data_IF_051850674016
#
_entry.id   IF_051850674016
#
_cell.length_a   1.000
_cell.length_b   1.000
_cell.length_c   1.000
_cell.angle_alpha   90.00
_cell.angle_beta   90.00
_cell.angle_gamma   90.00
#
_symmetry.space_group_name_H-M   'P 1'
#
loop_
_entity.id
_entity.type
_entity.pdbx_description
1 polymer ?
#
# COMPACT_ATOMS: atom_id res chain seq x y z
N UNK A 1 24.62 8.23 12.87
CA UNK A 1 24.51 9.81 13.83
C UNK A 1 22.48 9.72 14.34
N UNK A 2 22.33 10.26 15.74
CA UNK A 2 21.69 10.32 16.09
C UNK A 2 21.62 11.92 15.60
N UNK A 3 20.04 11.93 15.37
CA UNK A 3 19.79 13.28 14.47
C UNK A 3 19.37 14.35 14.94
N UNK A 4 19.81 15.55 14.97
CA UNK A 4 19.41 17.13 15.60
C UNK A 4 18.22 16.83 16.02
N UNK A 5 17.24 16.77 15.44
CA UNK A 5 15.84 16.61 16.09
C UNK A 5 15.41 15.32 17.05
N UNK A 6 16.73 14.60 17.95
CA UNK A 6 16.50 13.99 19.08
C UNK A 6 16.48 14.93 20.87
N UNK A 7 16.76 15.83 20.10
CA UNK A 7 17.25 16.91 21.39
C UNK A 7 15.56 17.73 21.78
N UNK A 8 14.97 18.01 20.65
CA UNK A 8 13.84 18.34 20.82
C UNK A 8 12.62 18.04 21.19
N UNK A 9 11.86 17.75 22.47
CA UNK A 9 11.19 16.83 23.06
C UNK A 9 9.43 17.20 22.71
N UNK A 10 9.39 18.36 22.40
CA UNK A 10 7.95 19.00 22.02
C UNK A 10 7.78 19.01 20.28
N UNK A 11 8.94 19.13 19.67
CA UNK A 11 8.86 18.44 18.02
C UNK A 11 8.37 17.20 18.31
N UNK A 12 8.82 16.15 18.45
CA UNK A 12 8.53 14.95 19.07
C UNK A 12 7.32 14.21 19.35
N UNK A 13 6.64 14.93 20.12
CA UNK A 13 5.46 15.07 20.63
C UNK A 13 4.75 15.30 19.73
N UNK A 14 4.69 16.64 18.62
CA UNK A 14 3.98 17.05 18.38
C UNK A 14 4.02 16.30 16.76
N UNK A 15 4.74 15.19 16.33
CA UNK A 15 5.25 14.48 14.95
C UNK A 15 4.53 13.33 15.65
N UNK A 16 4.43 12.92 16.85
CA UNK A 16 3.88 11.59 17.19
C UNK A 16 2.30 11.48 17.15
N UNK A 17 1.69 12.91 17.60
CA UNK A 17 0.57 13.10 17.82
C UNK A 17 0.07 13.04 16.14
N UNK A 18 0.70 13.61 15.23
CA UNK A 18 0.32 13.56 13.96
C UNK A 18 0.25 12.87 13.28
N UNK A 19 1.06 11.88 13.53
CA UNK A 19 1.13 10.55 12.88
C UNK A 19 0.06 9.60 13.25
N UNK A 20 -0.04 9.34 14.85
CA UNK A 20 -1.14 8.77 15.10
C UNK A 20 -2.76 8.96 14.95
N UNK A 21 -3.06 10.62 14.91
CA UNK A 21 -3.90 11.42 14.26
C UNK A 21 -4.39 10.87 12.60
N UNK A 22 -3.09 10.70 12.27
CA UNK A 22 -2.95 10.59 10.48
C UNK A 22 -3.30 8.59 10.54
N UNK A 23 -2.69 7.93 11.24
CA UNK A 23 -3.19 6.38 11.06
C UNK A 23 -4.63 6.47 11.38
N UNK A 24 -5.01 6.66 12.30
CA UNK A 24 -6.46 6.58 12.96
C UNK A 24 -7.79 7.30 11.59
N UNK A 25 -6.85 8.54 10.86
CA UNK A 25 -7.98 8.98 9.82
C UNK A 25 -8.15 8.15 8.22
N UNK A 26 -6.82 8.03 8.37
CA UNK A 26 -6.09 7.50 6.95
C UNK A 26 -7.29 6.24 6.27
N UNK A 27 -7.54 5.24 6.95
CA UNK A 27 -8.40 4.22 6.96
C UNK A 27 -9.67 4.58 6.46
N UNK A 28 -10.54 5.79 6.92
CA UNK A 28 -11.71 6.08 7.07
C UNK A 28 -12.38 7.13 6.58
N UNK A 29 -10.88 8.18 6.53
CA UNK A 29 -11.40 9.25 5.99
C UNK A 29 -10.79 10.04 4.77
N UNK A 30 -9.81 9.08 4.25
CA UNK A 30 -8.81 9.37 3.07
C UNK A 30 -9.16 8.89 1.78
N UNK A 31 -9.29 6.84 2.43
CA UNK A 31 -9.23 5.86 1.57
C UNK A 31 -10.40 4.98 2.33
N UNK A 32 -12.00 5.50 1.82
CA UNK A 32 -12.59 4.93 2.73
C UNK A 32 -12.83 3.25 2.41
N UNK A 33 -12.08 2.63 2.69
CA UNK A 33 -11.68 1.29 2.88
C UNK A 33 -12.64 0.51 2.26
N UNK A 34 -14.12 0.48 2.85
CA UNK A 34 -14.92 -0.64 2.91
C UNK A 34 -15.48 0.06 2.06
N UNK A 35 -15.65 1.25 1.29
CA UNK A 35 -16.39 1.59 -0.27
C UNK A 35 -15.40 0.90 -1.43
N UNK A 36 -14.30 0.78 -1.04
CA UNK A 36 -13.38 0.64 -1.93
C UNK A 36 -13.33 -0.76 -1.96
N UNK A 37 -12.99 -1.80 -0.78
CA UNK A 37 -13.31 -3.42 -1.11
C UNK A 37 -14.71 -4.05 -1.57
N UNK A 38 -15.72 -3.26 -1.11
CA UNK A 38 -16.78 -3.33 -2.04
C UNK A 38 -17.00 -3.36 -3.52
N UNK A 39 -16.36 -2.21 -3.85
CA UNK A 39 -16.14 -1.82 -5.36
C UNK A 39 -15.59 -2.41 -5.92
N UNK A 40 -14.35 -2.65 -5.69
CA UNK A 40 -13.06 -3.82 -6.23
C UNK A 40 -13.43 -5.85 -6.02
N UNK A 41 -14.45 -5.58 -4.98
CA UNK A 41 -14.99 -7.17 -4.42
C UNK A 41 -13.50 -7.76 -4.26
N UNK A 42 -12.62 -6.90 -3.27
CA UNK A 42 -11.47 -7.62 -2.50
C UNK A 42 -11.50 -6.84 -1.16
N UNK A 43 -10.56 -7.78 -0.73
CA UNK A 43 -10.49 -7.29 1.01
C UNK A 43 -9.41 -6.43 0.38
N UNK A 44 -9.02 -5.34 1.97
CA UNK A 44 -7.81 -4.48 1.64
C UNK A 44 -6.84 -5.52 1.80
N UNK A 45 -6.32 -6.61 2.29
CA UNK A 45 -5.08 -7.00 2.06
C UNK A 45 -4.87 -7.42 0.59
N UNK A 46 -5.61 -7.91 -0.18
CA UNK A 46 -5.91 -8.51 -1.63
C UNK A 46 -5.38 -7.33 -2.58
N UNK A 47 -5.94 -5.78 -1.89
CA UNK A 47 -5.54 -4.19 -2.52
C UNK A 47 -4.23 -4.43 -2.35
N UNK A 48 -3.83 -4.07 -1.20
CA UNK A 48 -2.68 -3.76 -1.04
C UNK A 48 -1.55 -4.53 -1.63
N UNK A 49 -1.62 -6.37 -1.72
CA UNK A 49 -1.33 -7.17 -2.75
C UNK A 49 -0.65 -6.80 -3.67
N UNK A 50 -1.86 -6.17 -4.12
CA UNK A 50 -1.74 -6.29 -5.74
C UNK A 50 -0.98 -4.62 -5.99
N UNK A 51 -1.13 -3.67 -5.38
CA UNK A 51 -0.75 -2.92 -5.09
C UNK A 51 0.94 -2.45 -5.16
N UNK A 52 1.07 -3.67 -4.68
CA UNK A 52 3.12 -3.79 -4.45
C UNK A 52 3.42 -4.92 -5.55
N UNK A 53 2.68 -5.54 -5.74
CA UNK A 53 2.93 -6.42 -7.48
C UNK A 53 2.66 -5.58 -8.57
N UNK A 54 2.54 -4.29 -8.02
CA UNK A 54 2.04 -3.38 -9.21
C UNK A 54 3.31 -3.01 -9.74
N UNK A 55 4.45 -2.53 -8.49
CA UNK A 55 5.44 -2.54 -8.89
C UNK A 55 6.41 -3.45 -9.40
N UNK A 56 6.42 -4.68 -9.70
CA UNK A 56 7.41 -5.90 -10.02
C UNK A 56 6.72 -7.13 -9.53
N UNK A 57 7.46 -8.35 -10.01
CA UNK A 57 7.55 -9.65 -9.16
C UNK A 57 7.60 -9.13 -7.72
N UNK A 58 7.87 -9.80 -6.68
CA UNK A 58 8.25 -10.07 -5.36
C UNK A 58 8.27 -11.81 -4.71
N UNK A 59 9.25 -12.15 -4.22
CA UNK A 59 9.60 -12.87 -3.43
C UNK A 59 8.16 -13.51 -2.24
N UNK A 60 7.66 -14.51 -1.83
CA UNK A 60 6.81 -14.61 -0.64
C UNK A 60 7.32 -14.16 0.48
N UNK A 61 8.53 -14.03 0.91
CA UNK A 61 8.85 -13.55 1.47
C UNK A 61 9.08 -11.83 2.00
N UNK A 62 9.30 -11.49 0.50
CA UNK A 62 9.05 -9.82 0.67
C UNK A 62 8.10 -9.29 0.94
N UNK A 63 7.20 -10.32 -0.08
CA UNK A 63 5.89 -9.48 0.00
C UNK A 63 5.51 -9.27 1.52
N UNK A 64 5.56 -10.60 2.04
CA UNK A 64 5.18 -11.19 3.85
C UNK A 64 5.91 -9.80 4.53
N UNK A 65 7.21 -9.06 4.18
CA UNK A 65 7.62 -8.53 5.34
C UNK A 65 7.35 -6.90 5.00
N UNK A 66 6.62 -6.54 3.56
CA UNK A 66 6.33 -5.53 2.89
C UNK A 66 4.98 -5.28 3.59
N UNK A 67 4.39 -6.23 3.56
CA UNK A 67 3.08 -5.76 3.83
C UNK A 67 2.73 -5.77 5.43
N UNK A 68 3.87 -6.30 6.16
CA UNK A 68 3.58 -6.39 7.70
C UNK A 68 3.27 -7.76 7.89
N UNK A 69 2.81 -8.51 7.00
CA UNK A 69 1.50 -9.87 7.17
C UNK A 69 2.56 -11.08 7.31
N UNK A 70 1.81 -12.60 8.16
CA UNK A 70 2.56 -13.57 8.60
C UNK A 70 2.17 -14.15 7.34
N UNK A 71 3.41 -15.16 6.73
CA UNK A 71 3.42 -15.75 5.74
C UNK A 71 2.60 -16.90 5.45
N UNK A 72 1.52 -17.23 6.21
CA UNK A 72 0.47 -17.97 6.51
C UNK A 72 -0.72 -17.12 5.69
N UNK A 73 -0.67 -16.21 6.15
CA UNK A 73 -1.84 -14.98 5.96
C UNK A 73 -1.46 -14.57 4.29
N UNK A 74 -0.40 -14.49 4.38
CA UNK A 74 0.02 -14.29 2.43
C UNK A 74 -0.28 -15.07 1.57
N UNK A 75 -0.41 -16.58 2.00
CA UNK A 75 -0.30 -18.20 1.54
C UNK A 75 -1.64 -17.78 1.14
N UNK A 76 -2.58 -17.28 2.04
CA UNK A 76 -4.36 -17.45 1.86
C UNK A 76 -4.55 -16.04 0.71
N UNK A 77 -4.19 -15.18 0.80
CA UNK A 77 -4.32 -14.00 0.46
C UNK A 77 -3.87 -14.30 -1.71
N UNK A 78 -2.63 -14.91 -1.97
CA UNK A 78 -2.14 -14.90 -2.99
C UNK A 78 -2.60 -16.32 -3.64
N UNK A 79 -3.51 -17.45 -2.56
CA UNK A 79 -4.29 -18.32 -3.29
C UNK A 79 -5.28 -17.62 -3.85
N UNK A 80 -6.39 -17.08 -2.76
CA UNK A 80 -7.65 -16.42 -3.37
C UNK A 80 -7.34 -16.00 -4.87
N UNK A 81 -6.37 -14.64 -4.94
CA UNK A 81 -5.96 -13.78 -6.02
C UNK A 81 -5.21 -14.72 -7.08
N UNK A 82 -5.15 -15.88 -7.10
CA UNK A 82 -4.34 -16.86 -8.28
C UNK A 82 -5.32 -17.70 -8.60
N UNK A 83 -6.32 -18.08 -7.45
CA UNK A 83 -8.29 -18.32 -8.04
C UNK A 83 -8.79 -17.59 -9.38
N UNK A 84 -9.02 -16.10 -8.28
CA UNK A 84 -9.47 -15.28 -9.23
C UNK A 84 -8.36 -14.71 -11.03
N UNK A 85 -7.34 -15.56 -10.89
CA UNK A 85 -6.22 -15.04 -12.12
C UNK A 85 -5.77 -14.10 -11.78
N UNK A 86 -5.48 -13.37 -10.99
CA UNK A 86 -4.80 -11.96 -11.19
C UNK A 86 -3.68 -11.78 -10.39
N UNK A 87 -3.33 -13.32 -10.09
CA UNK A 87 -1.39 -13.53 -9.40
C UNK A 87 -1.16 -14.98 -10.23
N UNK A 88 0.02 -14.95 -10.59
CA UNK A 88 1.27 -16.09 -11.17
C UNK A 88 1.70 -16.14 -9.68
N UNK A 89 1.81 -17.25 -9.61
CA UNK A 89 2.74 -18.18 -8.59
C UNK A 89 4.23 -18.92 -8.70
N UNK A 90 4.84 -18.17 -9.44
CA UNK A 90 5.55 -18.69 -10.05
C UNK A 90 7.65 -19.63 -9.58
N UNK A 91 7.87 -20.77 -9.36
CA UNK A 91 8.73 -21.26 -9.03
C UNK A 91 10.35 -20.61 -9.33
N UNK A 92 10.86 -19.96 -8.42
CA UNK A 92 12.03 -18.96 -8.68
C UNK A 92 12.90 -20.07 -9.74
N UNK A 93 13.64 -19.73 -11.06
CA UNK A 93 14.51 -20.45 -11.34
C UNK A 93 15.70 -20.56 -10.85
N UNK A 94 15.92 -19.47 -9.64
CA UNK A 94 17.35 -19.87 -9.48
C UNK A 94 17.47 -20.85 -8.01
N UNK A 95 16.18 -20.99 -7.04
CA UNK A 95 15.94 -21.09 -5.79
C UNK A 95 14.72 -22.03 -5.80
N UNK A 96 14.57 -23.65 -6.32
CA UNK A 96 13.04 -23.85 -6.53
C UNK A 96 12.62 -24.38 -5.37
N UNK A 97 12.96 -23.59 -4.15
CA UNK A 97 12.28 -23.26 -2.96
C UNK A 97 11.64 -22.05 -2.69
N UNK A 98 11.48 -21.16 -3.43
CA UNK A 98 11.07 -19.71 -3.23
C UNK A 98 9.80 -19.72 -4.81
N UNK A 99 8.92 -18.99 -4.24
CA UNK A 99 7.96 -18.93 -4.75
C UNK A 99 8.11 -17.09 -5.21
N UNK A 100 8.05 -16.84 -6.63
CA UNK A 100 7.99 -15.81 -6.49
C UNK A 100 6.51 -15.20 -7.40
N UNK A 101 5.95 -14.32 -6.62
CA UNK A 101 4.53 -13.88 -7.45
C UNK A 101 4.49 -12.40 -8.44
N UNK A 102 3.75 -12.84 -9.40
CA UNK A 102 3.23 -11.60 -10.37
C UNK A 102 2.18 -11.40 -10.25
N UNK A 103 1.89 -10.07 -11.14
CA UNK A 103 0.47 -9.39 -11.62
C UNK A 103 0.29 -10.48 -12.93
N UNK A 104 -1.09 -11.53 -13.73
CA UNK A 104 -0.91 -11.34 -14.60
C UNK A 104 -1.76 -10.34 -15.71
N UNK A 105 -1.94 -10.37 -16.92
CA UNK A 105 -2.38 -8.95 -17.44
C UNK A 105 -4.33 -8.75 -16.54
N UNK A 106 -4.94 -9.62 -16.37
CA UNK A 106 -5.94 -9.35 -15.69
C UNK A 106 -5.60 -8.88 -14.31
N UNK A 107 -4.91 -9.38 -14.07
CA UNK A 107 -4.26 -8.41 -12.69
C UNK A 107 -4.04 -7.36 -12.55
N UNK A 108 -3.26 -6.93 -13.26
CA UNK A 108 -3.06 -5.34 -13.93
C UNK A 108 -4.31 -4.68 -14.16
N UNK A 109 -4.56 -5.52 -14.84
CA UNK A 109 -6.52 -4.25 -15.51
C UNK A 109 -6.92 -4.25 -13.96
N UNK A 110 -7.00 -5.21 -13.10
CA UNK A 110 -7.77 -4.88 -11.38
C UNK A 110 -7.40 -3.66 -11.19
N UNK A 111 -5.76 -3.94 -10.76
CA UNK A 111 -5.27 -2.55 -10.04
C UNK A 111 -5.64 -1.73 -10.95
N UNK A 112 -5.50 -1.28 -12.12
CA UNK A 112 -5.90 0.14 -12.59
C UNK A 112 -7.51 0.54 -11.91
N UNK A 113 -8.36 -0.52 -12.13
CA UNK A 113 -9.58 -0.45 -11.16
C UNK A 113 -9.50 0.13 -10.44
N UNK A 114 -8.70 -0.18 -9.05
CA UNK A 114 -8.28 -0.19 -7.74
C UNK A 114 -7.61 1.44 -7.61
N UNK A 115 -6.82 1.74 -8.79
CA UNK A 115 -6.28 2.78 -9.06
C UNK A 115 -7.31 3.93 -9.06
N UNK A 116 -8.51 3.25 -9.86
CA UNK A 116 -9.46 4.21 -10.23
C UNK A 116 -10.48 4.95 -9.71
N UNK A 117 -10.55 3.70 -8.77
CA UNK A 117 -11.44 3.80 -7.57
C UNK A 117 -11.02 4.56 -6.23
N UNK A 118 -9.47 4.31 -6.30
CA UNK A 118 -9.02 5.69 -4.84
C UNK A 118 -8.63 6.81 -5.88
N UNK A 119 -8.49 6.69 -7.04
CA UNK A 119 -8.82 8.30 -7.21
C UNK A 119 -9.69 9.18 -7.48
N UNK A 120 -10.89 8.29 -7.67
CA UNK A 120 -12.16 9.09 -7.11
C UNK A 120 -12.44 9.55 -6.11
N UNK A 121 -12.19 8.55 -4.95
CA UNK A 121 -12.10 9.13 -3.43
C UNK A 121 -11.17 10.25 -3.23
N UNK A 122 -10.29 10.37 -3.46
CA UNK A 122 -9.07 11.35 -3.97
C UNK A 122 -9.48 12.59 -4.32
N UNK A 123 -10.44 12.39 -5.13
CA UNK A 123 -10.85 13.64 -5.76
C UNK A 123 -12.04 14.43 -4.79
N UNK A 124 -12.43 13.76 -4.70
CA UNK A 124 -14.09 14.01 -3.87
C UNK A 124 -13.10 14.74 -2.30
N UNK A 125 -12.21 14.36 -1.81
CA UNK A 125 -11.34 14.64 -0.89
C UNK A 125 -10.99 16.14 -0.64
N UNK A 126 -10.25 16.59 -2.06
CA UNK A 126 -9.24 17.62 -2.16
C UNK A 126 -9.85 18.69 -2.97
N UNK A 127 -11.33 18.37 -3.10
CA UNK A 127 -12.33 19.24 -3.94
C UNK A 127 -12.26 20.62 -3.35
N UNK A 128 -12.29 20.51 -2.27
CA UNK A 128 -12.30 21.95 -1.50
C UNK A 128 -10.72 22.70 -1.99
N UNK A 129 -9.27 21.78 -2.07
CA UNK A 129 -8.19 22.29 -1.92
C UNK A 129 -7.60 23.08 -3.51
N UNK A 130 -6.70 23.99 -3.44
CA UNK A 130 -6.08 25.03 -4.24
C UNK A 130 -4.89 23.91 -4.65
N UNK A 131 -4.92 24.41 -5.83
CA UNK A 131 -3.64 23.33 -6.62
C UNK A 131 -2.28 23.22 -6.14
N UNK A 132 -1.72 24.30 -5.02
CA UNK A 132 -0.67 24.43 -4.40
C UNK A 132 -0.86 23.50 -3.43
N UNK A 133 -1.47 23.39 -2.38
CA UNK A 133 -1.75 22.67 -1.45
C UNK A 133 -1.98 21.21 -1.86
N UNK A 134 -2.35 20.81 -3.14
CA UNK A 134 -2.33 19.61 -3.52
C UNK A 134 -0.92 18.97 -3.72
N UNK A 135 0.01 19.88 -4.34
CA UNK A 135 1.37 19.54 -5.01
C UNK A 135 2.10 19.47 -3.37
N UNK A 136 2.00 20.72 -2.31
CA UNK A 136 2.12 20.54 -1.14
C UNK A 136 1.91 18.90 -0.25
N UNK A 137 0.75 18.18 -0.31
CA UNK A 137 0.77 17.31 -0.11
C UNK A 137 1.11 16.45 -0.79
N UNK A 138 1.39 16.32 -2.24
CA UNK A 138 1.71 15.11 -2.83
C UNK A 138 3.43 15.04 -2.52
N UNK A 139 3.68 16.20 -2.13
CA UNK A 139 5.51 16.25 -2.06
C UNK A 139 5.89 15.55 -0.79
N UNK A 140 4.69 15.77 0.50
CA UNK A 140 4.82 15.65 2.08
C UNK A 140 4.62 14.10 1.73
N UNK A 141 3.41 13.60 1.03
CA UNK A 141 3.39 11.76 0.78
C UNK A 141 4.44 10.89 0.56
N UNK A 142 5.20 11.87 -0.46
CA UNK A 142 6.51 11.07 -1.22
C UNK A 142 7.37 11.23 -0.26
N UNK A 143 7.87 12.10 0.22
CA UNK A 143 9.04 12.26 1.86
C UNK A 143 8.68 10.89 2.47
N UNK A 144 7.58 11.31 3.55
CA UNK A 144 6.93 10.01 3.92
C UNK A 144 7.31 8.55 3.43
N UNK A 145 6.64 7.98 1.98
CA UNK A 145 6.92 6.81 1.65
C UNK A 145 8.44 6.63 1.44
N UNK A 146 9.68 7.73 0.97
CA UNK A 146 10.91 7.72 1.11
C UNK A 146 11.14 6.90 2.47
N UNK A 147 10.51 7.57 3.30
CA UNK A 147 11.69 6.99 5.11
C UNK A 147 11.17 5.88 5.39
N UNK A 148 9.89 5.39 4.34
CA UNK A 148 9.13 3.82 4.95
C UNK A 148 10.33 3.34 4.32
N UNK A 149 10.44 3.58 3.08
CA UNK A 149 11.12 2.81 2.16
C UNK A 149 12.58 2.34 2.97
N UNK A 150 12.64 3.13 3.79
CA UNK A 150 14.75 2.83 4.75
C UNK A 150 14.56 2.05 5.97
N UNK A 151 13.33 1.99 6.04
CA UNK A 151 13.19 1.40 7.56
C UNK A 151 12.89 0.17 7.10
#
# INVERSE_FOLDING_TARGET
MAGLWSEEPEFMEEFSETILNCMSAFPRKIVHTDELTHTCELTYAEIQLLAMLSSGPASVEDAARTLCVAKTNLAILTRHLHELGYVLRITNPKDKRKLILKLTIQGVEKYEEVRNAVGSQLKRLVASFSKDEIVELIAAVRVLNGVLSQA
#
